data_IF_317029776131
#
_entry.id   IF_317029776131
#
_cell.length_a   1.000
_cell.length_b   1.000
_cell.length_c   1.000
_cell.angle_alpha   90.00
_cell.angle_beta   90.00
_cell.angle_gamma   90.00
#
_symmetry.space_group_name_H-M   'P 1'
#
loop_
_entity.id
_entity.type
_entity.pdbx_description
1 polymer ?
#
# COMPACT_ATOMS: atom_id res chain seq x y z
N UNK A 1 4.10 -22.15 -4.94
CA UNK A 1 4.47 -21.63 -5.91
C UNK A 1 3.37 -20.84 -6.33
N UNK A 2 3.75 -18.98 -6.52
CA UNK A 2 3.11 -17.83 -6.56
C UNK A 2 2.53 -18.32 -8.23
N UNK A 3 0.93 -17.92 -8.25
CA UNK A 3 0.43 -17.85 -9.48
C UNK A 3 0.71 -16.10 -10.29
N UNK A 4 0.64 -15.03 -9.40
CA UNK A 4 0.75 -13.57 -10.16
C UNK A 4 1.83 -13.09 -9.56
N UNK A 5 2.98 -13.17 -9.33
CA UNK A 5 4.23 -13.13 -9.01
C UNK A 5 5.55 -13.87 -9.62
N UNK A 6 6.15 -13.78 -10.26
CA UNK A 6 6.72 -15.01 -10.95
C UNK A 6 8.36 -14.87 -10.43
N UNK A 7 8.68 -14.20 -8.94
CA UNK A 7 9.84 -13.96 -8.30
C UNK A 7 10.26 -15.88 -7.95
N UNK A 8 11.47 -15.72 -7.63
CA UNK A 8 11.78 -17.07 -6.64
C UNK A 8 11.64 -16.93 -5.19
N UNK A 9 11.69 -17.59 -4.76
CA UNK A 9 11.61 -17.91 -2.97
C UNK A 9 13.22 -16.93 -2.84
N UNK A 10 13.33 -16.36 -1.56
CA UNK A 10 14.71 -14.98 -1.70
C UNK A 10 14.78 -14.14 -3.11
N UNK A 11 13.85 -13.93 -3.47
CA UNK A 11 13.89 -13.01 -4.30
C UNK A 11 13.43 -11.25 -4.20
N UNK A 12 11.90 -11.43 -3.08
CA UNK A 12 11.59 -10.78 -2.61
C UNK A 12 12.07 -10.08 -0.96
N UNK A 13 12.09 -8.91 -1.02
CA UNK A 13 12.75 -8.85 0.37
C UNK A 13 11.61 -8.94 1.48
N UNK A 14 11.91 -8.49 2.78
CA UNK A 14 11.16 -8.72 4.18
C UNK A 14 10.56 -7.55 4.17
N UNK A 15 10.82 -6.49 3.39
CA UNK A 15 10.10 -4.67 3.76
C UNK A 15 9.93 -4.81 1.86
N UNK A 16 8.43 -4.45 1.85
CA UNK A 16 7.99 -4.26 0.22
C UNK A 16 7.17 -2.82 0.42
N UNK A 17 7.68 -2.11 -0.55
CA UNK A 17 7.30 -0.58 -0.62
C UNK A 17 6.00 -1.19 -1.79
N UNK A 18 4.98 -0.68 -1.96
CA UNK A 18 3.64 -0.88 -2.74
C UNK A 18 2.36 0.10 -3.48
N UNK A 19 3.39 0.52 -4.12
CA UNK A 19 2.63 1.81 -4.61
C UNK A 19 0.98 0.98 -5.82
N UNK A 20 0.26 1.33 -6.14
CA UNK A 20 -0.53 0.76 -7.33
C UNK A 20 -0.57 0.66 -8.50
N UNK A 21 0.48 1.50 -8.84
CA UNK A 21 1.09 1.62 -10.79
C UNK A 21 2.26 1.26 -10.74
N UNK A 22 2.37 0.24 -11.72
CA UNK A 22 3.57 -0.46 -12.07
C UNK A 22 4.68 0.66 -12.29
N UNK A 23 3.95 1.75 -13.18
CA UNK A 23 5.48 2.49 -13.81
C UNK A 23 5.71 3.31 -12.22
N UNK A 24 5.03 3.61 -11.36
CA UNK A 24 5.39 4.10 -10.06
C UNK A 24 6.23 3.06 -9.46
N UNK A 25 6.11 2.38 -9.59
CA UNK A 25 6.79 1.10 -8.90
C UNK A 25 8.29 0.94 -9.58
N UNK A 26 8.44 1.43 -10.59
CA UNK A 26 9.77 1.21 -11.50
C UNK A 26 10.30 2.41 -11.23
N UNK A 27 9.72 3.64 -11.42
CA UNK A 27 10.14 4.97 -11.19
C UNK A 27 10.93 4.88 -9.69
N UNK A 28 10.26 4.07 -8.55
CA UNK A 28 10.90 4.23 -7.40
C UNK A 28 11.96 3.23 -7.13
N UNK A 29 11.97 2.13 -7.78
CA UNK A 29 13.14 1.43 -8.17
C UNK A 29 14.24 2.26 -8.40
N UNK A 30 13.82 2.46 -10.03
CA UNK A 30 15.54 2.81 -10.47
C UNK A 30 15.83 4.16 -10.10
N UNK A 31 14.79 5.60 -9.30
CA UNK A 31 15.28 6.24 -8.76
C UNK A 31 15.97 6.65 -7.22
N UNK A 32 15.83 4.90 -6.14
CA UNK A 32 16.03 5.15 -4.98
C UNK A 32 16.54 4.27 -4.59
N UNK A 33 17.05 2.79 -5.49
CA UNK A 33 17.48 1.74 -4.52
C UNK A 33 18.82 1.87 -5.93
N UNK A 34 19.69 0.48 -5.09
CA UNK A 34 21.04 0.62 -6.11
C UNK A 34 21.13 -0.83 -6.08
N UNK A 35 21.64 -1.40 -7.04
CA UNK A 35 21.43 -2.93 -7.76
C UNK A 35 20.44 -3.39 -8.00
N UNK A 36 19.34 -2.72 -8.53
CA UNK A 36 17.67 -2.86 -8.63
C UNK A 36 18.23 -4.30 -9.99
N UNK A 37 17.10 -5.40 -9.50
CA UNK A 37 16.72 -6.43 -10.42
C UNK A 37 14.91 -6.25 -10.82
N UNK A 38 14.90 -6.62 -11.89
CA UNK A 38 13.27 -6.58 -12.16
C UNK A 38 13.09 -8.61 -11.74
N UNK A 39 12.11 -8.77 -10.80
CA UNK A 39 11.94 -9.89 -10.03
C UNK A 39 10.86 -10.57 -10.61
N UNK A 40 9.90 -9.84 -10.93
CA UNK A 40 8.68 -10.31 -11.97
C UNK A 40 7.90 -8.86 -12.44
N UNK A 41 7.45 -9.68 -13.33
CA UNK A 41 6.39 -8.81 -14.72
C UNK A 41 5.58 -9.32 -15.23
N UNK A 42 4.87 -10.41 -14.22
CA UNK A 42 3.35 -11.20 -14.64
C UNK A 42 2.44 -10.04 -14.73
N UNK A 43 1.52 -10.38 -15.78
CA UNK A 43 0.21 -9.43 -16.08
C UNK A 43 0.82 -7.96 -15.97
N UNK A 44 1.72 -7.60 -16.53
CA UNK A 44 2.45 -6.09 -16.44
C UNK A 44 2.50 -5.69 -15.00
N UNK A 45 2.55 -6.32 -13.76
CA UNK A 45 2.69 -5.97 -12.39
C UNK A 45 3.55 -6.07 -12.27
N UNK A 46 5.01 -5.02 -12.26
CA UNK A 46 6.19 -5.27 -11.86
C UNK A 46 6.59 -5.06 -10.45
N UNK A 47 7.66 -5.87 -9.82
CA UNK A 47 8.33 -6.20 -8.70
C UNK A 47 9.82 -6.37 -8.95
N UNK A 48 10.19 -5.19 -8.05
CA UNK A 48 11.65 -4.76 -8.32
C UNK A 48 12.25 -5.09 -7.30
N UNK A 49 13.99 -5.89 -6.81
CA UNK A 49 14.33 -5.86 -5.68
C UNK A 49 15.73 -4.59 -5.90
N UNK A 50 16.29 -4.29 -4.66
CA UNK A 50 17.96 -3.90 -4.53
C UNK A 50 17.92 -3.16 -3.30
N UNK A 51 18.79 -2.51 -3.01
CA UNK A 51 19.44 -1.73 -2.23
C UNK A 51 19.01 -0.23 -1.72
N UNK A 52 18.51 -0.15 -0.69
CA UNK A 52 17.80 1.08 0.10
C UNK A 52 19.46 1.24 1.23
N UNK A 53 20.40 2.27 1.45
CA UNK A 53 21.68 2.30 2.24
C UNK A 53 21.85 1.05 2.72
N UNK A 54 22.17 0.20 1.74
CA UNK A 54 22.84 -0.93 2.24
C UNK A 54 21.93 -1.86 2.90
N UNK A 55 20.49 -2.05 2.89
CA UNK A 55 19.40 -2.62 3.39
C UNK A 55 18.57 -2.90 2.11
N UNK A 56 18.19 -4.46 2.23
CA UNK A 56 17.28 -5.28 0.64
C UNK A 56 15.83 -4.59 1.06
N UNK A 57 15.09 -3.85 0.15
CA UNK A 57 14.05 -3.33 -0.59
C UNK A 57 13.43 -3.87 -1.49
N UNK A 58 12.34 -4.74 -1.66
CA UNK A 58 11.68 -4.67 -2.45
C UNK A 58 10.51 -3.45 -2.77
N UNK A 59 10.19 -3.05 -4.16
CA UNK A 59 8.85 -2.13 -5.02
C UNK A 59 8.17 -2.95 -5.51
N UNK A 60 7.16 -3.17 -5.81
CA UNK A 60 6.04 -3.60 -6.22
C UNK A 60 4.52 -3.42 -6.04
N UNK A 61 4.35 -3.59 -7.55
CA UNK A 61 2.90 -2.70 -7.67
C UNK A 61 1.35 -3.70 -6.95
N UNK A 62 0.89 -3.18 -6.79
CA UNK A 62 -0.64 -3.64 -6.24
C UNK A 62 -1.58 -4.05 -7.24
N UNK A 63 -1.50 -2.77 -8.53
CA UNK A 63 -2.64 -2.73 -9.37
C UNK A 63 -3.81 -2.14 -8.77
N UNK A 64 -5.19 -2.32 -9.27
CA UNK A 64 -6.33 -1.42 -8.67
C UNK A 64 -7.03 -2.16 -7.94
N UNK A 65 -8.06 -1.67 -7.08
CA UNK A 65 -8.78 -2.29 -6.63
C UNK A 65 -8.50 -3.39 -5.12
N UNK A 66 -9.56 -3.68 -4.55
CA UNK A 66 -9.22 -3.90 -3.06
C UNK A 66 -8.75 -5.89 -3.76
N UNK A 67 -9.69 -6.26 -4.41
CA UNK A 67 -9.47 -8.11 -4.70
C UNK A 67 -7.64 -7.92 -5.43
N UNK A 68 -7.66 -6.72 -5.78
CA UNK A 68 -5.97 -6.94 -6.87
C UNK A 68 -5.03 -6.76 -6.12
N UNK A 69 -5.20 -6.05 -4.76
CA UNK A 69 -4.14 -5.53 -3.45
C UNK A 69 -4.19 -7.27 -2.70
N UNK A 70 -5.80 -7.18 -2.64
CA UNK A 70 -5.48 -8.31 -2.00
C UNK A 70 -5.18 -9.94 -2.84
N UNK A 71 -4.71 -10.10 -4.01
CA UNK A 71 -3.81 -11.00 -4.50
C UNK A 71 -2.36 -11.18 -4.16
N UNK A 72 -1.85 -10.02 -4.35
CA UNK A 72 -0.70 -9.73 -4.29
C UNK A 72 0.00 -9.82 -3.01
N UNK A 73 -0.78 -8.86 -2.30
CA UNK A 73 -0.35 -9.30 -0.58
C UNK A 73 -0.27 -10.46 0.17
N UNK A 74 -1.50 -11.03 -0.43
CA UNK A 74 -1.60 -12.59 -0.06
C UNK A 74 -0.25 -13.36 -0.21
N UNK A 75 0.25 -12.93 -1.29
CA UNK A 75 1.13 -13.99 -1.93
C UNK A 75 2.38 -13.40 -1.76
N UNK A 76 2.58 -12.18 -1.08
CA UNK A 76 4.06 -11.78 -0.48
C UNK A 76 4.20 -12.85 1.18
N UNK A 77 3.01 -12.07 1.27
CA UNK A 77 3.02 -12.72 3.52
C UNK A 77 3.15 -14.38 3.06
N UNK A 78 2.13 -15.18 1.91
CA UNK A 78 2.41 -16.26 1.95
C UNK A 78 3.52 -17.01 1.49
N UNK A 79 3.67 -16.84 0.56
CA UNK A 79 4.84 -17.06 -0.77
C UNK A 79 6.35 -16.83 -0.76
N UNK A 80 6.10 -15.64 0.12
CA UNK A 80 7.81 -15.03 -0.47
C UNK A 80 8.27 -14.65 1.31
N UNK A 81 7.59 -15.04 2.29
CA UNK A 81 7.88 -14.47 3.46
C UNK A 81 8.49 -13.12 3.99
N UNK A 82 7.09 -12.34 3.18
CA UNK A 82 7.64 -11.00 3.64
C UNK A 82 6.99 -10.51 4.97
N UNK A 83 7.35 -10.04 5.98
CA UNK A 83 6.98 -9.00 6.72
C UNK A 83 6.41 -7.86 7.10
N UNK A 84 6.49 -6.82 6.00
CA UNK A 84 5.89 -5.95 6.38
C UNK A 84 5.76 -5.21 4.48
N UNK A 85 4.41 -4.77 4.57
CA UNK A 85 3.84 -4.03 3.00
C UNK A 85 3.49 -3.01 3.95
N UNK A 86 4.81 -1.91 2.41
CA UNK A 86 3.70 -0.59 3.17
C UNK A 86 3.24 0.01 2.01
N UNK A 87 1.87 0.43 1.79
CA UNK A 87 1.42 1.17 1.12
C UNK A 87 1.47 2.37 0.46
N UNK A 88 2.25 3.02 -0.33
CA UNK A 88 2.34 4.00 -1.12
C UNK A 88 1.04 4.56 -2.10
N UNK A 89 0.25 4.89 -1.68
CA UNK A 89 -0.81 5.72 -2.38
C UNK A 89 -1.03 7.34 -3.02
N UNK A 90 -2.12 7.38 -3.63
CA UNK A 90 -2.38 8.84 -3.63
C UNK A 90 -3.95 8.27 -3.28
N UNK A 91 -4.83 9.87 -2.87
CA UNK A 91 -6.13 9.64 -2.15
C UNK A 91 -6.75 11.12 -2.72
N UNK A 92 -8.12 11.09 -3.03
CA UNK A 92 -8.54 12.81 -2.97
C UNK A 92 -8.96 12.84 -1.36
N UNK A 93 -9.35 13.95 -0.94
CA UNK A 93 -9.85 14.81 -0.09
C UNK A 93 -11.20 15.02 0.15
N UNK A 94 -12.21 14.56 1.74
CA UNK A 94 -13.57 14.71 2.08
C UNK A 94 -13.52 16.37 2.21
N UNK A 95 -12.47 16.97 3.00
CA UNK A 95 -11.66 18.04 4.28
C UNK A 95 -11.81 19.30 3.44
N UNK A 96 -11.42 20.37 3.36
CA UNK A 96 -10.43 21.35 3.40
C UNK A 96 -9.51 21.64 3.61
N UNK A 97 -9.37 21.18 4.69
CA UNK A 97 -8.48 21.16 5.66
C UNK A 97 -6.53 20.45 5.13
N UNK A 98 -6.78 19.77 4.12
CA UNK A 98 -5.64 19.31 3.37
C UNK A 98 -5.59 19.56 2.25
N UNK A 99 -4.24 20.01 1.62
CA UNK A 99 -4.20 20.30 0.34
C UNK A 99 -3.51 19.14 -0.25
N UNK A 100 -3.10 19.60 -1.44
CA UNK A 100 -2.30 19.19 -2.30
C UNK A 100 -0.61 18.95 -2.21
N UNK A 101 -0.11 18.01 -1.88
CA UNK A 101 0.84 17.36 -2.03
C UNK A 101 0.88 17.00 0.01
N UNK A 102 0.13 17.23 0.77
CA UNK A 102 -0.14 16.83 1.88
C UNK A 102 0.23 15.29 2.02
N UNK A 103 0.88 15.00 2.75
CA UNK A 103 1.75 13.13 3.08
C UNK A 103 0.55 12.71 4.42
N UNK A 104 -0.20 11.93 4.13
CA UNK A 104 -0.77 11.58 5.16
C UNK A 104 -0.40 10.27 5.62
N UNK A 105 -0.67 9.67 7.13
CA UNK A 105 -0.21 8.38 7.93
C UNK A 105 -1.72 7.90 8.02
N UNK A 106 -2.10 7.25 7.43
CA UNK A 106 -3.20 6.34 7.97
C UNK A 106 -3.51 5.75 8.83
N UNK A 107 -4.46 6.12 10.19
CA UNK A 107 -4.58 5.90 11.43
C UNK A 107 -5.56 4.77 11.66
N UNK A 108 -6.31 4.79 10.45
CA UNK A 108 -7.78 3.96 10.07
C UNK A 108 -8.14 3.81 8.92
N UNK A 109 -8.54 3.17 8.45
CA UNK A 109 -9.03 2.16 7.05
C UNK A 109 -10.19 1.69 7.22
N UNK A 110 -11.38 3.02 6.53
CA UNK A 110 -12.78 2.39 6.52
C UNK A 110 -13.07 1.61 5.25
N UNK A 111 -13.77 0.73 4.90
CA UNK A 111 -14.39 0.24 3.88
C UNK A 111 -15.66 -0.33 3.81
N UNK A 112 -16.00 0.04 2.16
CA UNK A 112 -17.41 -0.71 1.91
C UNK A 112 -17.45 -1.64 1.02
N UNK A 113 -16.23 -2.31 1.19
CA UNK A 113 -16.10 -3.35 0.26
C UNK A 113 -16.33 -4.41 0.69
N UNK A 114 -17.14 -5.75 0.69
CA UNK A 114 -17.60 -6.75 1.07
C UNK A 114 -16.01 -7.41 1.03
N UNK A 115 -14.75 -7.03 0.43
CA UNK A 115 -13.75 -8.84 0.48
C UNK A 115 -13.58 -9.17 1.69
N UNK A 116 -13.21 -7.91 2.83
CA UNK A 116 -12.71 -8.44 4.01
C UNK A 116 -13.07 -9.61 4.92
N UNK A 117 -14.67 -8.97 4.71
CA UNK A 117 -15.76 -10.01 4.94
C UNK A 117 -15.89 -11.69 4.68
N UNK A 118 -15.61 -11.70 3.14
CA UNK A 118 -16.32 -12.96 2.65
C UNK A 118 -14.50 -13.35 2.35
N UNK A 119 -13.31 -13.06 2.26
CA UNK A 119 -12.06 -13.66 2.50
C UNK A 119 -11.41 -14.06 3.94
N UNK A 120 -11.72 -13.01 4.31
CA UNK A 120 -10.87 -13.32 5.99
C UNK A 120 -12.13 -13.12 7.05
N UNK A 121 -13.25 -13.63 6.97
CA UNK A 121 -14.46 -13.58 7.76
C UNK A 121 -14.39 -11.76 8.87
N UNK A 122 -13.75 -10.92 8.73
CA UNK A 122 -13.86 -10.00 9.35
C UNK A 122 -15.02 -8.81 9.35
N UNK A 123 -15.76 -8.74 10.25
CA UNK A 123 -16.84 -8.08 10.10
C UNK A 123 -16.85 -6.32 10.16
N UNK A 124 -15.60 -5.95 10.84
CA UNK A 124 -15.69 -4.33 11.18
C UNK A 124 -15.24 -3.92 9.78
N UNK A 125 -15.56 -2.29 9.54
CA UNK A 125 -16.47 -1.64 8.93
C UNK A 125 -14.59 -0.83 9.00
N UNK A 126 -13.80 -0.70 9.86
CA UNK A 126 -13.49 0.41 10.28
C UNK A 126 -11.83 -0.31 10.82
N UNK A 127 -10.23 -0.26 10.37
CA UNK A 127 -9.48 -1.45 10.49
C UNK A 127 -8.77 -0.41 11.14
N UNK A 128 -7.89 -0.40 12.43
CA UNK A 128 -6.54 0.33 12.66
C UNK A 128 -5.31 -0.17 11.59
N UNK A 129 -3.94 0.02 11.16
CA UNK A 129 -2.59 -0.24 11.11
C UNK A 129 -2.31 -0.76 11.83
N UNK A 130 -1.21 -1.84 11.81
CA UNK A 130 -0.03 -1.94 12.69
C UNK A 130 0.46 -0.99 13.34
N UNK A 131 -0.10 -0.89 14.66
CA UNK A 131 0.60 -0.05 15.25
C UNK A 131 1.99 0.70 15.40
N UNK A 132 3.00 -0.07 15.31
CA UNK A 132 4.30 -0.30 15.79
C UNK A 132 5.01 0.77 14.11
N UNK A 133 4.24 0.02 12.74
CA UNK A 133 4.45 0.57 11.90
C UNK A 133 4.02 2.19 11.72
N UNK A 134 2.68 2.30 12.34
CA UNK A 134 2.31 3.33 11.90
C UNK A 134 2.99 4.73 13.11
N UNK A 135 3.78 4.28 14.13
CA UNK A 135 4.63 5.08 15.11
C UNK A 135 5.81 5.18 14.12
N UNK A 136 6.38 4.04 13.86
CA UNK A 136 7.85 4.21 13.18
C UNK A 136 7.97 5.36 12.15
N UNK A 137 6.73 4.85 11.41
CA UNK A 137 6.87 6.05 9.99
C UNK A 137 6.65 7.74 10.69
N UNK A 138 5.81 8.01 11.74
CA UNK A 138 5.77 9.24 12.29
C UNK A 138 7.05 9.55 13.01
N UNK A 139 7.78 9.11 13.68
CA UNK A 139 9.22 9.18 13.96
C UNK A 139 10.31 9.67 13.11
N UNK A 140 10.05 8.50 11.92
CA UNK A 140 10.85 8.62 10.61
C UNK A 140 10.90 9.91 10.05
N UNK A 141 9.68 10.35 9.92
CA UNK A 141 9.26 11.37 8.88
C UNK A 141 9.96 12.63 9.77
N UNK A 142 9.93 12.66 10.97
CA UNK A 142 10.39 13.73 11.65
C UNK A 142 12.04 14.41 11.75
N UNK A 143 12.62 12.66 11.65
CA UNK A 143 14.12 12.92 11.09
C UNK A 143 14.27 13.11 9.93
N UNK A 144 13.45 13.12 8.68
CA UNK A 144 13.65 14.13 7.16
C UNK A 144 13.27 14.82 7.82
N UNK A 145 12.43 15.38 8.68
CA UNK A 145 12.13 17.10 8.15
C UNK A 145 10.90 16.83 7.40
N UNK A 146 10.07 15.59 7.67
CA UNK A 146 8.71 15.53 7.13
C UNK A 146 7.56 15.60 7.76
N UNK A 147 6.50 16.55 7.82
CA UNK A 147 5.58 15.74 8.25
C UNK A 147 4.32 15.60 7.77
N UNK A 148 4.15 14.18 8.62
CA UNK A 148 2.66 13.19 8.35
C UNK A 148 1.43 13.82 9.21
N UNK A 149 0.73 13.84 8.39
CA UNK A 149 -0.92 14.25 8.67
C UNK A 149 -1.46 12.28 9.08
N UNK A 150 -1.96 12.40 10.62
CA UNK A 150 -2.20 11.34 10.81
C UNK A 150 -4.04 11.50 10.15
N UNK A 151 -4.18 10.61 9.36
CA UNK A 151 -5.94 10.60 8.74
C UNK A 151 -6.66 8.77 8.75
N UNK A 152 -7.60 9.43 9.06
CA UNK A 152 -8.19 8.24 8.48
C UNK A 152 -8.80 8.10 6.64
N UNK A 153 -8.74 7.13 5.94
CA UNK A 153 -8.98 6.99 4.59
C UNK A 153 -10.29 6.18 4.65
N UNK A 154 -10.78 6.39 3.09
CA UNK A 154 -12.06 5.60 2.85
C UNK A 154 -11.58 4.97 1.54
N UNK A 155 -11.80 3.48 1.49
CA UNK A 155 -11.93 2.81 0.28
C UNK A 155 -13.62 2.32 0.02
N UNK A 156 -13.74 2.21 -1.49
CA UNK A 156 -14.96 1.57 -1.87
C UNK A 156 -14.57 1.21 -3.25
N UNK A 157 -15.44 0.42 -3.63
CA UNK A 157 -15.20 -0.63 -4.73
C UNK A 157 -15.85 -0.03 -6.17
N UNK A 158 -16.11 1.16 -5.88
CA UNK A 158 -16.65 1.83 -7.06
C UNK A 158 -16.06 3.02 -6.94
N UNK A 159 -15.48 3.30 -8.29
CA UNK A 159 -14.34 4.86 -8.62
C UNK A 159 -15.22 6.03 -8.66
N UNK A 160 -16.09 5.54 -9.66
CA UNK A 160 -17.31 6.41 -10.54
C UNK A 160 -18.76 5.85 -10.18
N UNK A 161 -19.43 6.64 -9.11
CA UNK A 161 -20.66 6.96 -8.48
C UNK A 161 -21.55 7.95 -9.37
N UNK A 162 -22.74 7.26 -8.94
CA UNK A 162 -23.83 7.83 -9.77
C UNK A 162 -24.29 8.99 -9.05
N UNK A 163 -24.19 8.93 -7.51
CA UNK A 163 -24.29 10.14 -6.54
C UNK A 163 -22.71 10.29 -5.72
N UNK A 164 -23.14 12.01 -5.97
CA UNK A 164 -21.49 12.76 -5.51
C UNK A 164 -21.71 12.71 -4.08
N UNK A 165 -22.75 12.03 -3.25
CA UNK A 165 -23.01 12.29 -2.19
C UNK A 165 -21.90 11.46 -1.35
N UNK A 166 -21.24 12.11 -0.19
CA UNK A 166 -20.22 11.41 0.35
C UNK A 166 -20.85 10.54 0.97
N UNK A 167 -20.40 8.75 1.39
CA UNK A 167 -21.30 7.88 2.53
C UNK A 167 -20.89 8.53 3.68
N UNK A 168 -21.95 8.41 4.38
CA UNK A 168 -22.21 8.84 5.53
C UNK A 168 -21.13 7.65 6.94
N UNK A 169 -19.81 7.80 6.55
CA UNK A 169 -19.18 6.56 7.02
C UNK A 169 -18.09 8.16 8.21
N UNK A 170 -18.77 7.88 9.21
CA UNK A 170 -18.47 8.19 10.67
C UNK A 170 -16.43 8.12 10.84
N UNK A 171 -15.78 8.32 9.84
CA UNK A 171 -14.53 7.81 9.68
C UNK A 171 -13.57 9.55 9.50
N UNK A 172 -14.39 10.31 9.93
CA UNK A 172 -14.31 12.26 9.81
C UNK A 172 -14.41 12.77 11.05
N UNK A 173 -14.41 12.43 12.51
CA UNK A 173 -14.54 13.58 13.36
C UNK A 173 -13.16 13.35 14.42
#
# INVERSE_FOLDING_TARGET
>A
MSVHIAARKGEIAKTVLQPGDPRRARYIAENFLEDVKLVSETRSILYFTGLYKGKEISVGASGMGVPSIGIYSYELFTEFDVDTIIRIGTCGAYTEDLKVFDVLNVNNAASESTYAKYAWEIKEEILPPPGHIFSLLNETAETVGLKLIPTAVHTSDIFYRKNTEIPEIHVCK
#
